data_IF_998824670690
#
_entry.id   IF_998824670690
#
_cell.length_a   1.000
_cell.length_b   1.000
_cell.length_c   1.000
_cell.angle_alpha   90.00
_cell.angle_beta   90.00
_cell.angle_gamma   90.00
#
_symmetry.space_group_name_H-M   'P 1'
#
loop_
_entity.id
_entity.type
_entity.pdbx_description
1 polymer ?
#
# COMPACT_ATOMS: atom_id res chain seq x y z
N UNK A 1 18.65 1.14 -27.61
CA UNK A 1 18.33 1.36 -26.25
C UNK A 1 16.69 1.35 -25.19
N UNK A 2 16.37 -0.01 -24.84
CA UNK A 2 15.22 -0.06 -24.44
C UNK A 2 14.94 1.14 -23.54
N UNK A 3 14.40 2.20 -23.57
CA UNK A 3 13.49 2.93 -22.75
C UNK A 3 12.81 1.74 -21.36
N UNK A 4 13.27 1.17 -20.78
CA UNK A 4 12.94 0.85 -19.72
C UNK A 4 11.56 1.76 -18.65
N UNK A 5 10.54 1.19 -19.10
CA UNK A 5 9.08 1.95 -19.31
C UNK A 5 9.34 2.24 -17.56
N UNK A 6 9.48 3.84 -16.65
CA UNK A 6 9.59 3.53 -15.35
C UNK A 6 8.43 3.33 -15.13
N UNK A 7 8.56 2.74 -13.82
CA UNK A 7 7.56 2.11 -13.25
C UNK A 7 6.92 3.30 -12.32
N UNK A 8 5.54 3.05 -12.22
CA UNK A 8 4.94 4.59 -11.63
C UNK A 8 5.77 4.34 -10.20
N UNK A 9 6.02 5.56 -9.56
CA UNK A 9 7.06 5.27 -8.75
C UNK A 9 5.70 5.34 -6.58
N UNK A 10 4.66 5.14 -7.02
CA UNK A 10 3.22 4.93 -6.12
C UNK A 10 3.27 3.91 -6.54
N UNK A 11 2.84 3.39 -5.19
CA UNK A 11 2.23 1.89 -4.94
C UNK A 11 1.25 2.29 -3.87
N UNK A 12 0.44 1.49 -4.18
CA UNK A 12 -1.39 1.83 -3.05
C UNK A 12 -2.07 0.79 -2.83
N UNK A 13 -2.43 0.52 -1.44
CA UNK A 13 -2.74 -0.59 -1.43
C UNK A 13 -3.82 -0.86 -0.41
N UNK A 14 -4.99 -1.41 -0.89
CA UNK A 14 -6.52 -1.48 0.20
C UNK A 14 -5.99 -2.69 1.30
N UNK A 15 -6.62 -2.83 2.44
CA UNK A 15 -6.67 -3.46 3.55
C UNK A 15 -8.34 -3.08 4.07
N UNK A 16 -8.73 -4.64 4.51
CA UNK A 16 -10.16 -4.56 4.93
C UNK A 16 -10.38 -4.91 6.56
N UNK A 17 -9.18 -4.25 7.28
CA UNK A 17 -8.64 -4.60 8.36
C UNK A 17 -7.46 -3.94 9.12
N UNK A 18 -7.58 -3.19 10.07
CA UNK A 18 -6.11 -2.50 10.89
C UNK A 18 -4.99 -3.24 10.61
N UNK A 19 -5.60 -4.40 11.05
CA UNK A 19 -4.26 -5.17 11.59
C UNK A 19 -3.67 -5.84 10.24
N UNK A 20 -4.21 -5.96 9.49
CA UNK A 20 -3.35 -5.95 8.08
C UNK A 20 -2.52 -4.90 7.07
N UNK A 21 -3.05 -3.33 7.49
CA UNK A 21 -2.69 -2.22 7.72
C UNK A 21 -1.03 -2.33 8.40
N UNK A 22 -1.37 -2.85 9.56
CA UNK A 22 -0.42 -2.81 10.20
C UNK A 22 0.77 -3.23 10.00
N UNK A 23 0.56 -4.59 9.78
CA UNK A 23 1.60 -5.94 9.47
C UNK A 23 1.84 -5.59 7.94
N UNK A 24 1.45 -4.72 7.27
CA UNK A 24 2.15 -4.60 5.81
C UNK A 24 3.00 -3.33 6.08
N UNK A 25 2.60 -2.28 6.80
CA UNK A 25 3.60 -1.36 7.62
C UNK A 25 4.97 -2.05 8.44
N UNK A 26 4.95 -2.53 9.33
CA UNK A 26 5.70 -3.65 9.82
C UNK A 26 6.81 -3.88 8.82
N UNK A 27 6.29 -4.89 7.77
CA UNK A 27 7.04 -5.44 6.54
C UNK A 27 7.64 -4.65 6.06
N UNK A 28 7.40 -3.12 5.60
CA UNK A 28 8.34 -2.10 5.47
C UNK A 28 9.16 -2.01 5.87
N UNK A 29 8.92 -1.33 7.05
CA UNK A 29 9.97 -0.96 8.40
C UNK A 29 10.98 -2.01 8.29
N UNK A 30 10.83 -3.19 8.08
CA UNK A 30 11.62 -4.97 8.54
C UNK A 30 12.66 -4.51 7.02
N UNK A 31 12.41 -3.65 6.16
CA UNK A 31 12.80 -3.67 4.54
C UNK A 31 13.29 -1.97 4.63
N UNK A 32 14.02 -1.11 5.99
CA UNK A 32 14.46 -0.20 5.85
C UNK A 32 13.50 0.92 4.65
N UNK A 33 12.23 0.49 4.71
CA UNK A 33 11.86 1.66 3.91
C UNK A 33 10.70 2.44 4.87
N UNK A 34 11.86 3.94 4.77
CA UNK A 34 11.86 4.89 5.64
C UNK A 34 10.28 5.63 5.96
N UNK A 35 9.51 5.56 6.84
CA UNK A 35 8.54 6.33 7.27
C UNK A 35 7.94 7.83 6.36
N UNK A 36 9.31 8.02 5.97
CA UNK A 36 8.78 9.37 4.58
C UNK A 36 8.64 9.19 3.36
N UNK A 37 8.26 7.67 2.99
CA UNK A 37 7.86 6.96 2.02
C UNK A 37 6.43 6.70 2.07
N UNK A 38 5.97 6.90 3.35
CA UNK A 38 4.70 6.27 3.58
C UNK A 38 3.28 6.89 3.84
N UNK A 39 2.43 7.10 2.60
CA UNK A 39 1.31 7.86 3.27
C UNK A 39 0.01 7.20 3.56
N UNK A 40 -0.32 6.74 4.78
CA UNK A 40 -1.16 6.19 4.89
C UNK A 40 -2.56 7.01 5.47
N UNK A 41 -3.80 6.57 4.56
CA UNK A 41 -5.36 7.14 4.59
C UNK A 41 -5.79 6.26 5.37
N UNK A 42 -6.92 6.49 5.83
CA UNK A 42 -7.98 5.74 6.94
C UNK A 42 -8.99 6.56 6.39
N UNK A 43 -9.78 5.50 5.51
CA UNK A 43 -11.33 5.94 5.34
C UNK A 43 -12.17 5.71 6.22
N UNK A 44 -12.38 6.22 7.23
CA UNK A 44 -13.73 5.91 7.59
C UNK A 44 -14.92 6.19 7.25
N UNK A 45 -15.76 5.76 6.14
CA UNK A 45 -16.55 6.66 5.95
C UNK A 45 -18.07 6.64 6.67
N UNK A 46 -18.41 7.28 7.74
CA UNK A 46 -18.78 7.53 8.84
C UNK A 46 -20.12 7.73 7.90
N UNK A 47 -21.03 6.93 7.19
CA UNK A 47 -22.59 6.81 7.32
C UNK A 47 -22.28 4.88 7.03
N UNK A 48 -22.59 4.68 8.33
CA UNK A 48 -23.08 3.38 8.82
C UNK A 48 -24.38 2.66 8.34
N UNK A 49 -24.74 3.61 7.53
CA UNK A 49 -26.24 3.27 6.78
C UNK A 49 -26.52 2.40 5.98
N UNK A 50 -25.40 2.33 5.17
CA UNK A 50 -25.51 1.29 3.93
C UNK A 50 -24.10 -0.01 4.18
N UNK A 51 -23.70 -0.42 5.29
CA UNK A 51 -23.04 -1.46 5.58
C UNK A 51 -21.34 -1.57 4.77
N UNK A 52 -21.31 -0.23 4.88
CA UNK A 52 -19.70 -0.13 3.95
C UNK A 52 -18.83 -0.20 5.13
N UNK A 53 -17.82 -1.41 5.11
CA UNK A 53 -16.51 -1.80 6.31
C UNK A 53 -15.79 -0.98 5.54
N UNK A 54 -14.98 -0.32 6.48
CA UNK A 54 -13.37 0.60 7.05
C UNK A 54 -12.88 0.09 5.57
N UNK A 55 -11.98 0.83 4.86
CA UNK A 55 -11.39 0.54 3.98
C UNK A 55 -9.90 1.15 4.79
N UNK A 56 -8.76 0.66 4.62
CA UNK A 56 -7.59 0.89 4.80
C UNK A 56 -7.02 1.16 3.64
N UNK A 57 -6.38 2.49 3.48
CA UNK A 57 -5.21 2.56 2.10
C UNK A 57 -4.06 3.07 2.77
N UNK A 58 -3.11 2.42 1.86
CA UNK A 58 -1.83 3.01 2.17
C UNK A 58 -1.14 2.40 0.92
N UNK A 59 -0.88 4.06 0.50
CA UNK A 59 0.34 4.39 -0.42
C UNK A 59 1.77 4.55 0.00
N UNK A 60 2.66 4.30 -0.69
CA UNK A 60 4.04 4.25 -0.64
C UNK A 60 4.84 4.43 -1.83
N UNK A 61 5.52 5.54 -1.65
CA UNK A 61 6.70 5.85 -2.95
C UNK A 61 7.68 4.67 -2.89
N UNK A 62 7.54 3.74 -3.99
CA UNK A 62 8.25 2.75 -4.28
C UNK A 62 9.06 2.78 -5.25
N UNK A 63 10.97 2.86 -5.15
CA UNK A 63 11.80 3.10 -6.07
C UNK A 63 11.65 1.62 -7.11
N UNK A 64 11.48 1.81 -8.26
CA UNK A 64 11.56 0.51 -9.03
C UNK A 64 12.81 -0.37 -8.39
N UNK A 65 13.50 -0.53 -8.36
CA UNK A 65 14.33 -1.59 -7.53
C UNK A 65 13.52 -2.19 -6.08
N UNK A 66 12.14 -1.71 -5.10
CA UNK A 66 11.72 -2.04 -4.44
C UNK A 66 10.38 -2.32 -5.14
N UNK A 67 9.83 -1.84 -6.27
CA UNK A 67 8.54 -2.05 -6.20
C UNK A 67 7.73 -3.39 -6.19
N UNK A 68 8.31 -4.48 -7.01
CA UNK A 68 8.01 -5.70 -6.69
C UNK A 68 7.81 -6.35 -5.24
N UNK A 69 8.78 -5.82 -4.66
CA UNK A 69 9.06 -6.67 -2.97
C UNK A 69 7.76 -5.78 -2.42
N UNK A 70 7.76 -4.55 -2.46
CA UNK A 70 6.30 -3.91 -1.86
C UNK A 70 4.96 -4.14 -1.86
N UNK A 71 4.79 -4.21 -3.15
CA UNK A 71 3.74 -5.22 -4.24
C UNK A 71 3.54 -6.56 -3.28
N UNK A 72 4.75 -7.41 -3.67
CA UNK A 72 4.54 -8.88 -2.50
C UNK A 72 4.15 -8.51 -1.29
N UNK A 73 4.52 -7.82 -0.53
CA UNK A 73 4.48 -7.51 0.72
C UNK A 73 2.99 -6.99 1.20
N UNK A 74 2.41 -6.40 0.40
CA UNK A 74 1.23 -6.10 0.31
C UNK A 74 -0.06 -7.28 0.45
N UNK A 75 -0.01 -7.62 -0.83
CA UNK A 75 0.00 -9.27 -1.20
C UNK A 75 -0.23 -9.81 -0.34
N UNK A 76 0.86 -10.40 0.31
CA UNK A 76 1.60 -11.32 1.74
C UNK A 76 0.29 -10.81 3.12
N UNK A 77 -0.06 -9.42 3.16
CA UNK A 77 -0.42 -9.03 4.58
C UNK A 77 -1.82 -8.93 4.07
N UNK A 78 -2.18 -9.70 3.14
CA UNK A 78 -3.85 -9.65 2.67
C UNK A 78 -4.44 -8.49 2.29
N UNK A 79 -3.66 -7.55 1.33
CA UNK A 79 -4.28 -6.27 0.42
C UNK A 79 -5.69 -7.21 -0.46
N UNK A 80 -6.97 -6.41 -0.12
CA UNK A 80 -7.79 -6.57 -0.88
C UNK A 80 -7.47 -6.06 -2.68
N UNK A 81 -6.35 -5.35 -3.04
CA UNK A 81 -6.06 -4.61 -4.15
C UNK A 81 -4.89 -3.76 -3.89
N UNK A 82 -3.79 -3.59 -5.04
CA UNK A 82 -2.87 -3.13 -4.81
C UNK A 82 -2.70 -2.93 -6.69
N UNK A 83 -2.58 -1.35 -6.66
CA UNK A 83 -2.39 -0.27 -7.56
C UNK A 83 -0.82 0.11 -7.81
N UNK A 84 -0.99 0.85 -8.94
CA UNK A 84 0.43 1.88 -8.98
C UNK A 84 0.17 3.02 -10.02
N UNK A 85 0.61 3.93 -9.11
CA UNK A 85 -0.33 5.65 -9.57
C UNK A 85 1.55 6.34 -9.86
N UNK A 86 1.56 7.08 -10.90
CA UNK A 86 2.30 7.89 -11.79
C UNK A 86 2.04 9.02 -11.46
#
# INVERSE_FOLDING_TARGET
MAQQAKQPPILTAAFAAEGQLQAALGRLAEREIAPDFIGAYVSDDGDNRHGLRDIYLLSVLAPSRLHEDIKASFQQCGALSVGSAA
#
